data_IF_882077858525
#
_entry.id   IF_882077858525
#
_cell.length_a   1.000
_cell.length_b   1.000
_cell.length_c   1.000
_cell.angle_alpha   90.00
_cell.angle_beta   90.00
_cell.angle_gamma   90.00
#
_symmetry.space_group_name_H-M   'P 1'
#
loop_
_entity.id
_entity.type
_entity.pdbx_description
1 polymer ?
#
# COMPACT_ATOMS: atom_id res chain seq x y z
N UNK A 1 -15.48 -8.54 13.12
CA UNK A 1 -14.93 -10.33 13.22
C UNK A 1 -13.19 -9.26 13.18
N UNK A 2 -12.91 -9.28 14.54
CA UNK A 2 -11.41 -9.19 14.22
C UNK A 2 -10.72 -10.83 14.40
N UNK A 3 -10.50 -11.12 13.53
CA UNK A 3 -9.46 -11.85 13.30
C UNK A 3 -8.15 -12.04 14.12
N UNK A 4 -7.59 -12.63 15.39
CA UNK A 4 -6.62 -12.55 15.63
C UNK A 4 -5.34 -12.36 14.78
N UNK A 5 -4.40 -11.87 14.39
CA UNK A 5 -3.52 -12.57 13.29
C UNK A 5 -2.47 -13.03 14.36
N UNK A 6 -2.17 -14.39 13.32
CA UNK A 6 -1.12 -15.32 13.86
C UNK A 6 -0.43 -14.49 13.55
N UNK A 7 0.64 -14.61 15.00
CA UNK A 7 1.96 -14.23 15.16
C UNK A 7 2.61 -15.56 15.82
N UNK A 8 4.00 -15.44 14.96
CA UNK A 8 4.49 -16.71 15.68
C UNK A 8 5.50 -16.63 17.35
N UNK A 9 5.49 -17.14 17.64
CA UNK A 9 6.01 -17.46 19.07
C UNK A 9 8.00 -16.97 19.15
N UNK A 10 8.08 -17.17 17.76
CA UNK A 10 9.49 -16.64 17.48
C UNK A 10 9.46 -15.28 17.76
N UNK A 11 8.63 -14.33 16.85
CA UNK A 11 8.45 -12.87 16.93
C UNK A 11 7.17 -12.40 18.06
N UNK A 12 7.02 -12.81 18.77
CA UNK A 12 6.94 -12.66 20.15
C UNK A 12 7.96 -12.64 21.42
N UNK A 13 8.88 -13.30 21.07
CA UNK A 13 10.47 -13.23 21.97
C UNK A 13 11.14 -12.63 21.30
N UNK A 14 10.86 -12.46 20.25
CA UNK A 14 12.26 -11.01 19.26
C UNK A 14 11.53 -9.91 19.94
N UNK A 15 10.32 -9.55 19.49
CA UNK A 15 9.35 -8.20 19.83
C UNK A 15 9.81 -8.35 21.77
N UNK A 16 9.98 -8.69 22.98
CA UNK A 16 9.62 -8.66 23.93
C UNK A 16 11.02 -7.63 24.22
N UNK A 17 12.29 -7.74 23.68
CA UNK A 17 13.61 -7.32 23.63
C UNK A 17 13.49 -5.85 22.95
N UNK A 18 12.64 -5.86 21.89
CA UNK A 18 12.68 -4.44 20.82
C UNK A 18 12.11 -3.23 21.79
N UNK A 19 12.50 -2.02 21.47
CA UNK A 19 11.46 -1.14 22.24
C UNK A 19 10.79 -0.63 20.82
N UNK A 20 9.92 -0.61 20.37
CA UNK A 20 9.11 -0.36 19.25
C UNK A 20 8.45 0.75 19.09
N UNK A 21 8.14 1.56 17.96
CA UNK A 21 7.86 2.51 18.03
C UNK A 21 6.67 2.64 18.28
N UNK A 22 6.03 3.91 18.87
CA UNK A 22 4.93 4.33 19.56
C UNK A 22 3.50 4.30 18.36
N UNK A 23 4.35 4.32 16.92
CA UNK A 23 3.37 4.66 16.04
C UNK A 23 4.16 4.01 15.05
N UNK A 24 3.09 3.47 13.98
CA UNK A 24 3.52 3.12 12.51
C UNK A 24 3.09 3.15 11.90
N UNK A 25 3.43 3.72 10.29
CA UNK A 25 2.87 4.19 9.53
C UNK A 25 2.78 3.38 8.53
N UNK A 26 1.70 3.37 7.55
CA UNK A 26 1.84 2.17 6.20
C UNK A 26 2.32 3.00 5.18
N UNK A 27 3.00 3.05 4.34
CA UNK A 27 3.45 3.50 3.07
C UNK A 27 2.80 2.50 1.70
N UNK A 28 1.62 2.26 1.73
CA UNK A 28 1.16 1.59 0.29
C UNK A 28 2.11 1.97 -1.19
N UNK A 29 2.30 0.33 -1.97
CA UNK A 29 2.44 0.71 -2.93
C UNK A 29 2.08 0.18 -4.02
N UNK A 30 0.92 -0.37 -3.75
CA UNK A 30 0.12 -1.10 -4.47
C UNK A 30 -0.18 -0.39 -6.07
N UNK A 31 0.02 0.87 -5.82
CA UNK A 31 -0.56 1.62 -7.26
C UNK A 31 0.86 2.14 -8.00
N UNK A 32 1.90 2.03 -7.74
CA UNK A 32 3.16 2.29 -7.98
C UNK A 32 3.69 0.77 -8.33
N UNK A 33 4.83 -0.13 -7.65
CA UNK A 33 5.05 -1.10 -7.42
C UNK A 33 4.26 -2.59 -7.57
N UNK A 34 2.80 -2.49 -7.34
CA UNK A 34 2.30 -3.18 -7.90
C UNK A 34 1.74 -3.77 -9.25
N UNK A 35 2.05 -2.66 -9.95
CA UNK A 35 1.36 -2.44 -11.16
C UNK A 35 2.81 -3.09 -12.46
N UNK A 36 3.89 -3.09 -11.52
CA UNK A 36 4.83 -3.42 -12.58
C UNK A 36 5.02 -4.66 -11.88
N UNK A 37 4.36 -5.64 -11.76
CA UNK A 37 3.89 -7.30 -11.95
C UNK A 37 3.92 -7.45 -12.79
N UNK A 38 4.21 -8.22 -13.39
CA UNK A 38 3.90 -8.91 -15.15
C UNK A 38 2.52 -9.79 -15.13
N UNK A 39 1.65 -9.17 -16.20
CA UNK A 39 0.45 -9.42 -16.45
C UNK A 39 -0.55 -8.40 -15.80
N UNK A 40 0.10 -7.40 -14.43
CA UNK A 40 -0.95 -6.28 -14.35
C UNK A 40 -0.64 -5.18 -14.43
N UNK A 41 -1.77 -4.32 -15.16
CA UNK A 41 -1.96 -3.54 -15.80
C UNK A 41 -3.25 -2.63 -15.06
N UNK A 42 -3.45 -1.21 -14.82
CA UNK A 42 -4.62 -0.51 -14.35
C UNK A 42 -5.18 0.46 -15.04
N UNK A 43 -6.14 0.98 -15.51
CA UNK A 43 -6.69 1.34 -16.44
C UNK A 43 -6.76 2.65 -15.02
N UNK A 44 -6.78 4.39 -15.55
CA UNK A 44 -7.13 5.42 -14.56
C UNK A 44 -8.09 5.10 -13.57
N UNK A 45 -9.08 4.65 -14.21
CA UNK A 45 -10.34 4.46 -13.08
C UNK A 45 -10.13 3.32 -12.02
N UNK A 46 -9.57 2.33 -12.49
CA UNK A 46 -8.91 0.81 -11.41
C UNK A 46 -8.05 1.89 -10.25
N UNK A 47 -7.42 2.50 -10.62
CA UNK A 47 -6.54 3.17 -9.96
C UNK A 47 -7.06 4.18 -8.83
N UNK A 48 -7.95 5.19 -9.29
CA UNK A 48 -9.16 5.54 -8.85
C UNK A 48 -9.81 4.64 -7.40
N UNK A 49 -10.38 3.55 -8.02
CA UNK A 49 -10.97 2.96 -7.08
C UNK A 49 -10.21 2.32 -5.93
N UNK A 50 -9.15 1.60 -6.42
CA UNK A 50 -8.11 0.81 -5.59
C UNK A 50 -7.44 2.17 -4.39
N UNK A 51 -7.16 3.24 -4.73
CA UNK A 51 -6.93 4.39 -3.87
C UNK A 51 -7.83 4.58 -3.16
N UNK A 52 -9.12 4.42 -3.46
CA UNK A 52 -10.36 4.96 -2.33
C UNK A 52 -10.64 3.63 -1.43
N UNK A 53 -10.05 2.28 -2.05
CA UNK A 53 -10.09 1.54 -0.94
C UNK A 53 -9.10 1.29 0.25
N UNK A 54 -7.95 2.00 -0.33
CA UNK A 54 -6.66 1.71 0.41
C UNK A 54 -7.10 3.47 1.16
N UNK A 55 -7.49 3.85 0.94
CA UNK A 55 -7.92 5.33 1.93
C UNK A 55 -8.79 4.92 3.31
N UNK A 56 -10.25 4.13 2.60
CA UNK A 56 -10.80 3.72 3.49
C UNK A 56 -10.25 1.94 4.23
N UNK A 57 -9.26 1.55 3.85
CA UNK A 57 -8.58 1.09 4.63
C UNK A 57 -7.57 1.32 5.71
N UNK A 58 -7.47 2.78 5.36
CA UNK A 58 -6.81 3.70 6.61
C UNK A 58 -5.41 3.81 6.42
N UNK A 59 -4.45 3.87 5.08
CA UNK A 59 -3.35 3.72 4.62
C UNK A 59 -2.19 5.07 5.00
N UNK A 60 -1.26 5.70 5.81
CA UNK A 60 -0.94 6.48 5.60
C UNK A 60 -0.39 7.40 4.74
N UNK A 61 -0.08 6.57 3.91
CA UNK A 61 0.42 7.33 2.50
C UNK A 61 -0.10 6.45 1.35
N UNK A 62 -0.37 6.32 0.04
CA UNK A 62 -0.54 5.72 -1.29
C UNK A 62 0.52 6.68 -2.21
N UNK A 63 1.70 5.36 -2.89
CA UNK A 63 2.52 5.42 -4.02
C UNK A 63 1.84 5.51 -5.16
N UNK A 64 0.69 6.32 -5.54
CA UNK A 64 -0.26 6.41 -6.78
C UNK A 64 0.30 5.99 -8.32
N UNK A 65 1.84 6.57 -8.65
CA UNK A 65 2.25 6.12 -9.87
C UNK A 65 3.80 6.70 -10.42
N UNK A 66 4.33 6.58 -10.98
CA UNK A 66 5.05 6.97 -11.93
C UNK A 66 5.22 8.05 -13.14
N UNK A 67 4.36 9.36 -12.65
CA UNK A 67 4.07 10.40 -13.74
C UNK A 67 4.89 10.53 -14.98
N UNK A 68 6.13 10.96 -14.82
CA UNK A 68 7.25 10.61 -15.20
C UNK A 68 6.92 9.37 -16.59
N UNK A 69 6.50 8.32 -16.60
CA UNK A 69 6.77 7.12 -17.50
C UNK A 69 5.82 7.07 -18.76
N UNK A 70 4.38 7.96 -18.77
CA UNK A 70 3.44 8.11 -19.73
C UNK A 70 2.85 9.12 -19.61
N UNK A 71 2.39 9.82 -20.55
CA UNK A 71 0.89 10.92 -20.11
C UNK A 71 -0.35 10.29 -19.93
N UNK A 72 -0.36 9.18 -19.78
CA UNK A 72 -1.52 8.08 -18.99
C UNK A 72 -1.02 8.33 -17.67
N UNK A 73 -0.31 7.76 -17.23
CA UNK A 73 0.40 7.81 -15.45
C UNK A 73 0.51 9.27 -14.73
N UNK A 74 0.39 10.27 -15.53
CA UNK A 74 0.57 11.51 -15.15
C UNK A 74 -0.90 12.38 -15.18
N UNK A 75 -1.79 11.57 -16.14
CA UNK A 75 -3.37 11.90 -15.68
C UNK A 75 -3.85 11.19 -14.85
N UNK A 76 -3.56 10.22 -14.69
CA UNK A 76 -3.95 9.03 -13.28
C UNK A 76 -3.65 9.53 -12.12
N UNK A 77 -2.33 10.22 -11.63
CA UNK A 77 -1.83 10.50 -10.37
C UNK A 77 -2.15 12.47 -10.37
N UNK A 78 -2.72 12.86 -11.29
CA UNK A 78 -3.40 13.87 -10.91
C UNK A 78 -4.81 14.27 -10.81
N UNK A 79 -5.81 12.58 -10.86
CA UNK A 79 -6.86 12.97 -10.51
C UNK A 79 -7.09 12.73 -9.11
#
# INVERSE_FOLDING_TARGET
MRKEAFVSDFIQRAVKKTKLPKQVRIFDTTLRDGEQTPGVSFTPDQKILIARQLDKLGVDTIEAGTPASSDGERKAVAA
#
